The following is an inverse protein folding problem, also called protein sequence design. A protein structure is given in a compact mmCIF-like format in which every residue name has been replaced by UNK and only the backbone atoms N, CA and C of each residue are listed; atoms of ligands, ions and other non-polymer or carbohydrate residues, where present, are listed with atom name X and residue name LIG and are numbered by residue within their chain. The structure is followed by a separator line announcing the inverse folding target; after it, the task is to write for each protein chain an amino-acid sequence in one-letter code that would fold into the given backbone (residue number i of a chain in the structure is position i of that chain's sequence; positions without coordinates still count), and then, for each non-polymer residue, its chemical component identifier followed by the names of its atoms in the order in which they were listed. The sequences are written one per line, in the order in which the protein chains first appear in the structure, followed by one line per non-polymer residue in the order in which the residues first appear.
data_IF_684660071851
#
_entry.id   IF_684660071851
#
_cell.length_a   1.000
_cell.length_b   1.000
_cell.length_c   1.000
_cell.angle_alpha   90.00
_cell.angle_beta   90.00
_cell.angle_gamma   90.00
#
_symmetry.space_group_name_H-M   'P 1'
#
loop_
_entity.id
_entity.type
_entity.pdbx_description
1 polymer ?
#
# COMPACT_ATOMS: atom_id res chain seq x y z
N UNK A 1 11.21 -0.46 -8.03
CA UNK A 1 11.45 -1.31 -9.20
C UNK A 1 10.97 -2.51 -9.21
N UNK A 2 10.05 -3.23 -10.72
CA UNK A 2 9.08 -4.30 -10.62
C UNK A 2 10.21 -5.48 -11.75
N UNK A 3 10.97 -4.88 -12.06
CA UNK A 3 11.58 -5.59 -13.52
C UNK A 3 10.54 -5.26 -14.46
N UNK A 4 9.96 -4.43 -15.06
CA UNK A 4 9.39 -4.94 -15.87
C UNK A 4 9.50 -4.00 -17.19
N UNK A 5 10.15 -2.68 -16.79
CA UNK A 5 10.30 -1.68 -17.79
C UNK A 5 11.35 -2.16 -18.26
N UNK A 6 12.37 -2.34 -17.28
CA UNK A 6 13.76 -2.44 -17.92
C UNK A 6 13.82 -4.25 -19.14
N UNK A 7 12.98 -5.12 -18.91
CA UNK A 7 12.33 -5.92 -20.18
C UNK A 7 11.84 -4.94 -21.61
N UNK A 8 11.79 -3.83 -21.35
CA UNK A 8 10.78 -3.55 -23.57
C UNK A 8 11.73 -2.56 -22.96
N UNK A 9 12.95 -1.48 -22.55
CA UNK A 9 13.69 -0.61 -22.47
C UNK A 9 15.01 -1.08 -21.74
N UNK A 10 15.98 -1.38 -22.26
CA UNK A 10 17.55 -1.85 -21.29
C UNK A 10 18.18 -0.12 -20.66
N UNK A 11 17.40 0.92 -21.26
CA UNK A 11 17.87 2.03 -20.53
C UNK A 11 17.63 2.00 -19.17
N UNK A 12 16.45 1.83 -18.84
CA UNK A 12 15.81 1.82 -17.50
C UNK A 12 16.49 1.01 -16.65
N UNK A 13 17.48 1.59 -15.88
CA UNK A 13 18.20 0.31 -15.12
C UNK A 13 17.72 0.71 -13.89
N UNK A 14 17.02 1.66 -13.35
CA UNK A 14 16.66 2.19 -11.95
C UNK A 14 15.49 1.09 -11.96
N UNK A 15 14.68 0.00 -12.54
CA UNK A 15 13.73 -0.75 -12.63
C UNK A 15 14.25 -2.29 -12.62
N UNK A 16 15.48 -2.40 -12.22
CA UNK A 16 15.93 -3.43 -12.08
C UNK A 16 15.33 -4.16 -10.76
N UNK A 17 15.00 -4.99 -11.02
CA UNK A 17 14.62 -5.71 -9.43
C UNK A 17 15.93 -6.14 -7.89
N UNK A 18 15.17 -5.46 -6.95
CA UNK A 18 15.99 -6.12 -5.76
C UNK A 18 16.28 -7.23 -5.21
N UNK A 19 17.68 -8.40 -5.41
CA UNK A 19 17.76 -9.33 -4.69
C UNK A 19 16.91 -9.62 -3.56
N UNK A 20 15.62 -10.43 -3.69
CA UNK A 20 14.79 -10.47 -2.22
C UNK A 20 15.23 -10.67 -1.16
N UNK A 21 16.39 -11.39 -1.04
CA UNK A 21 16.73 -12.23 0.21
C UNK A 21 17.38 -11.41 0.32
N UNK A 22 18.41 -10.41 -0.09
CA UNK A 22 19.04 -9.65 0.52
C UNK A 22 18.06 -8.18 1.30
N UNK A 23 17.12 -8.05 0.61
CA UNK A 23 16.73 -6.37 0.49
C UNK A 23 15.83 -7.44 2.30
N UNK A 24 15.34 -8.20 2.12
CA UNK A 24 14.92 -9.01 3.58
C UNK A 24 15.64 -9.03 4.72
N UNK A 25 16.99 -9.32 4.68
CA UNK A 25 17.86 -9.30 5.34
C UNK A 25 18.25 -7.96 5.65
N UNK A 26 18.56 -6.96 5.20
CA UNK A 26 18.43 -5.54 5.46
C UNK A 26 17.32 -5.24 5.91
N UNK A 27 15.90 -5.54 6.15
CA UNK A 27 14.67 -4.66 6.50
C UNK A 27 14.35 -5.53 8.15
N UNK A 28 15.18 -6.77 7.96
CA UNK A 28 14.87 -7.61 9.28
C UNK A 28 15.91 -6.60 10.22
N UNK A 29 17.21 -6.60 9.85
CA UNK A 29 18.39 -5.71 10.53
C UNK A 29 17.80 -4.82 11.51
N UNK A 30 17.34 -3.69 10.41
CA UNK A 30 16.95 -2.43 10.78
C UNK A 30 15.48 -1.97 11.12
N UNK A 31 14.43 -2.90 10.76
CA UNK A 31 13.44 -2.61 11.23
C UNK A 31 12.69 -2.75 12.65
N UNK A 32 12.02 -2.04 13.88
CA UNK A 32 11.68 -3.12 15.04
C UNK A 32 10.35 -4.11 14.70
N UNK A 33 10.32 -5.13 15.13
CA UNK A 33 9.24 -5.84 15.44
C UNK A 33 8.12 -6.08 15.31
N UNK A 34 7.82 -4.44 15.38
CA UNK A 34 6.52 -4.86 15.17
C UNK A 34 5.95 -3.20 13.77
N UNK A 35 7.35 -2.91 13.64
CA UNK A 35 7.11 -1.93 12.29
C UNK A 35 6.65 -2.80 11.36
N UNK A 36 5.35 -2.20 10.49
CA UNK A 36 5.21 -2.72 9.36
C UNK A 36 5.90 -2.38 7.74
N UNK A 37 6.10 -3.36 7.05
CA UNK A 37 6.77 -3.66 5.64
C UNK A 37 5.41 -3.06 4.49
N UNK A 38 5.96 -2.42 4.00
CA UNK A 38 5.05 -2.26 3.01
C UNK A 38 5.48 -1.93 1.32
N UNK A 39 4.79 -2.18 0.79
CA UNK A 39 5.70 -2.77 -0.63
C UNK A 39 4.80 -2.48 -1.78
N UNK A 40 4.74 -1.80 -2.62
CA UNK A 40 3.97 -1.98 -4.07
C UNK A 40 4.60 -2.96 -4.64
N UNK A 41 3.72 -3.71 -5.84
CA UNK A 41 3.66 -4.47 -6.05
C UNK A 41 2.43 -4.62 -7.67
N UNK A 42 2.95 -5.40 -8.39
CA UNK A 42 2.07 -5.88 -9.77
C UNK A 42 2.38 -7.33 -10.05
N UNK A 43 1.19 -8.00 -10.29
CA UNK A 43 1.25 -9.27 -10.96
C UNK A 43 2.16 -9.91 -10.47
N UNK A 44 3.28 -10.63 -11.34
CA UNK A 44 4.05 -12.07 -10.87
C UNK A 44 4.84 -11.23 -9.67
N UNK A 45 5.19 -9.94 -9.86
CA UNK A 45 6.54 -9.57 -8.49
C UNK A 45 5.41 -9.60 -7.20
N UNK A 46 3.89 -8.95 -7.28
CA UNK A 46 3.84 -9.29 -6.33
C UNK A 46 3.73 -10.63 -5.61
N UNK A 47 3.30 -11.70 -6.47
CA UNK A 47 3.79 -13.05 -6.42
C UNK A 47 5.01 -13.23 -5.53
N UNK A 48 5.71 -13.37 -6.12
CA UNK A 48 7.08 -13.30 -5.11
C UNK A 48 7.59 -12.31 -4.50
N UNK A 49 6.65 -11.34 -3.96
CA UNK A 49 7.16 -10.83 -2.56
C UNK A 49 6.18 -11.61 -1.45
N UNK A 50 5.05 -11.83 -1.87
CA UNK A 50 4.54 -12.67 -0.50
C UNK A 50 4.97 -14.22 -0.60
N UNK A 51 5.52 -14.87 -1.46
CA UNK A 51 6.19 -16.12 -1.36
C UNK A 51 7.53 -16.07 -0.78
N UNK A 52 8.26 -14.59 -0.96
CA UNK A 52 9.76 -14.61 -0.16
C UNK A 52 9.66 -14.16 1.11
N UNK A 53 8.25 -13.85 1.52
CA UNK A 53 8.17 -13.84 3.01
C UNK A 53 6.65 -14.21 3.24
N UNK A 54 6.76 -15.18 3.15
CA UNK A 54 5.34 -15.88 3.70
C UNK A 54 4.28 -15.49 5.23
N UNK A 55 5.50 -15.99 5.64
CA UNK A 55 5.64 -15.78 7.00
C UNK A 55 4.86 -14.54 7.84
N UNK A 56 5.85 -13.16 6.99
CA UNK A 56 5.20 -12.06 7.40
C UNK A 56 4.34 -11.52 6.69
N UNK A 57 4.10 -12.11 5.20
CA UNK A 57 2.59 -11.33 4.60
C UNK A 57 1.91 -11.37 5.37
N UNK A 58 0.64 -10.75 5.49
CA UNK A 58 -0.52 -10.35 6.38
C UNK A 58 -1.84 -10.18 5.22
N UNK A 59 -1.70 -9.27 4.27
CA UNK A 59 -2.52 -9.13 3.66
C UNK A 59 -2.58 -7.85 2.39
N UNK A 60 -3.23 -7.73 1.35
CA UNK A 60 -3.36 -6.97 0.16
C UNK A 60 -3.99 -5.88 0.66
N UNK A 61 -3.61 -4.44 0.10
CA UNK A 61 -4.34 -3.46 -0.36
C UNK A 61 -4.31 -3.49 -1.85
N UNK A 62 -5.53 -2.75 -2.58
CA UNK A 62 -5.63 -2.87 -3.85
C UNK A 62 -5.42 -0.91 -3.67
N UNK A 63 -4.63 -0.45 -4.52
CA UNK A 63 -4.81 0.96 -5.76
C UNK A 63 -5.52 0.85 -6.41
N UNK A 64 -6.95 1.46 -6.38
CA UNK A 64 -7.44 1.76 -7.64
C UNK A 64 -7.36 3.28 -7.85
N UNK A 65 -6.57 3.55 -9.33
CA UNK A 65 -6.48 4.24 -9.80
C UNK A 65 -7.22 5.09 -11.00
N UNK A 66 -7.30 6.42 -10.89
CA UNK A 66 -8.28 7.32 -11.69
C UNK A 66 -8.37 6.65 -13.17
N UNK A 67 -6.84 6.50 -13.60
CA UNK A 67 -6.30 6.09 -15.27
C UNK A 67 -6.11 4.76 -15.00
N UNK A 68 -6.46 4.16 -16.23
CA UNK A 68 -6.04 3.00 -16.64
C UNK A 68 -4.86 2.96 -17.74
N UNK A 69 -4.15 1.66 -17.57
CA UNK A 69 -2.61 1.71 -18.37
C UNK A 69 -2.51 0.50 -19.24
N UNK A 70 -1.63 0.62 -20.22
CA UNK A 70 -2.06 -1.09 -20.93
C UNK A 70 -2.88 -0.91 -22.30
N UNK A 71 -2.88 0.21 -22.89
CA UNK A 71 -3.45 0.87 -24.18
C UNK A 71 -3.35 0.26 -25.28
N UNK A 72 -1.81 -0.40 -25.70
CA UNK A 72 -1.45 -1.31 -26.55
C UNK A 72 -2.13 -2.43 -26.56
N UNK A 73 -2.28 -3.39 -25.21
CA UNK A 73 -2.54 -4.39 -25.35
C UNK A 73 -4.46 -4.25 -25.58
N UNK A 74 -4.98 -3.38 -25.81
CA UNK A 74 -6.72 -3.31 -25.22
C UNK A 74 -7.59 -3.91 -26.24
N UNK A 75 -6.75 -4.45 -27.01
CA UNK A 75 -7.91 -5.70 -28.08
C UNK A 75 -6.93 -7.45 -27.37
N UNK A 76 -6.43 -7.41 -26.47
CA UNK A 76 -5.78 -8.78 -26.34
C UNK A 76 -5.98 -8.74 -24.53
N UNK A 77 -6.18 -7.49 -23.95
CA UNK A 77 -6.52 -7.98 -22.11
C UNK A 77 -7.41 -6.74 -21.76
N UNK A 78 -8.02 -6.83 -20.37
CA UNK A 78 -8.47 -5.61 -19.78
C UNK A 78 -7.01 -4.63 -19.75
N UNK A 79 -7.43 -3.54 -19.61
CA UNK A 79 -6.66 -2.25 -19.25
C UNK A 79 -6.57 -2.45 -17.44
N UNK A 80 -5.78 -2.27 -17.44
CA UNK A 80 -4.45 -2.33 -15.76
C UNK A 80 -4.94 -0.90 -15.14
N UNK A 81 -5.91 -0.75 -14.19
CA UNK A 81 -6.84 0.40 -13.29
C UNK A 81 -5.97 0.26 -11.70
N UNK A 82 -5.06 -0.78 -11.56
CA UNK A 82 -4.84 -0.92 -10.09
C UNK A 82 -3.18 -1.32 -9.90
N UNK A 83 -2.86 -1.36 -8.78
CA UNK A 83 -1.47 -1.71 -8.08
C UNK A 83 -1.88 -2.72 -6.96
N UNK A 84 -1.26 -3.77 -6.38
CA UNK A 84 -0.96 -4.05 -5.25
C UNK A 84 -0.12 -3.39 -4.32
N UNK A 85 -0.44 -3.22 -2.83
CA UNK A 85 0.13 -2.37 -1.56
C UNK A 85 -0.22 -3.84 -0.73
N UNK A 86 1.28 -4.60 -0.63
CA UNK A 86 1.70 -5.77 -0.19
C UNK A 86 2.08 -5.22 1.78
N UNK A 87 1.01 -5.63 2.33
CA UNK A 87 1.68 -5.30 4.05
C UNK A 87 2.32 -6.35 4.58
N UNK A 88 3.45 -5.90 5.29
CA UNK A 88 4.21 -7.32 5.87
C UNK A 88 4.46 -7.28 7.36
N UNK A 89 4.09 -7.75 8.20
CA UNK A 89 4.62 -7.62 9.48
C UNK A 89 4.86 -8.94 10.58
N UNK A 90 5.78 -8.33 11.37
CA UNK A 90 6.18 -9.73 12.57
C UNK A 90 5.18 -9.76 13.67
N UNK A 91 4.94 -9.36 14.42
CA UNK A 91 4.03 -8.24 14.88
C UNK A 91 3.02 -7.46 14.78
N UNK A 92 1.91 -7.14 14.85
CA UNK A 92 0.65 -6.71 14.79
C UNK A 92 1.80 -4.57 15.15
N UNK A 93 1.47 -4.51 13.73
CA UNK A 93 1.88 -2.81 14.41
C UNK A 93 0.83 -1.96 14.75
N UNK A 94 0.91 -0.61 15.02
CA UNK A 94 0.16 0.48 15.58
C UNK A 94 -0.98 0.32 13.90
N UNK A 95 -2.11 0.47 14.20
CA UNK A 95 -3.25 0.55 13.12
C UNK A 95 -4.04 1.82 13.49
N UNK A 96 -4.15 2.99 12.64
CA UNK A 96 -4.88 4.02 13.07
C UNK A 96 -5.90 3.93 11.45
N UNK A 97 -7.17 3.11 11.68
CA UNK A 97 -8.09 2.79 10.35
C UNK A 97 -8.48 4.16 10.28
N UNK A 98 -8.06 4.84 9.01
CA UNK A 98 -8.41 6.43 8.40
C UNK A 98 -10.13 5.85 7.81
N UNK A 99 -10.97 6.37 8.96
CA UNK A 99 -12.53 6.48 8.55
C UNK A 99 -13.26 7.52 8.02
N UNK A 100 -13.68 7.27 6.89
CA UNK A 100 -14.99 7.87 6.21
C UNK A 100 -16.09 8.41 6.90
N UNK A 101 -16.41 9.20 6.41
CA UNK A 101 -17.62 10.09 6.88
C UNK A 101 -18.81 10.11 6.03
N UNK A 102 -19.51 8.85 5.61
CA UNK A 102 -20.55 8.90 4.82
C UNK A 102 -21.92 9.18 5.15
N UNK A 103 -22.71 10.37 5.73
CA UNK A 103 -24.24 11.13 6.15
C UNK A 103 -25.14 10.05 4.84
N UNK A 104 -26.25 9.56 6.05
CA UNK A 104 -27.14 8.71 5.53
C UNK A 104 -27.06 6.91 4.87
N UNK A 105 -25.50 6.87 4.76
CA UNK A 105 -25.53 5.19 4.61
C UNK A 105 -25.14 5.13 6.06
N UNK A 106 -26.25 4.88 7.35
CA UNK A 106 -26.16 4.30 8.24
C UNK A 106 -25.87 2.84 8.01
N UNK A 107 -25.36 2.23 8.87
CA UNK A 107 -25.24 0.35 9.01
C UNK A 107 -26.53 0.16 9.47
N UNK A 108 -27.09 -0.74 8.61
CA UNK A 108 -28.11 -1.47 9.09
C UNK A 108 -28.28 -2.11 10.27
N UNK A 109 -28.38 -1.69 11.77
CA UNK A 109 -28.37 -2.59 12.53
C UNK A 109 -28.49 -4.29 12.48
N UNK A 110 -27.12 -4.74 12.13
CA UNK A 110 -27.59 -5.79 12.31
C UNK A 110 -28.48 -6.49 14.04
N UNK A 111 -29.56 -6.92 13.33
CA UNK A 111 -30.36 -7.41 14.31
C UNK A 111 -29.66 -8.80 15.01
N UNK A 112 -29.95 -8.42 16.69
CA UNK A 112 -29.10 -9.31 17.58
C UNK A 112 -28.95 -10.71 16.53
N UNK A 113 -28.12 -11.00 16.34
CA UNK A 113 -27.30 -12.52 15.31
C UNK A 113 -27.61 -12.79 16.51
N UNK A 114 -28.55 -13.99 16.83
CA UNK A 114 -28.90 -15.37 17.80
C UNK A 114 -27.75 -16.08 16.59
N UNK A 115 -26.77 -16.49 18.15
CA UNK A 115 -25.69 -17.36 17.97
C UNK A 115 -25.62 -18.12 16.62
N UNK A 116 -25.08 -17.20 15.18
CA UNK A 116 -24.65 -18.13 14.24
C UNK A 116 -23.31 -18.87 14.29
N UNK A 117 -23.98 -20.07 14.77
CA UNK A 117 -22.69 -21.31 14.58
C UNK A 117 -22.44 -21.64 13.13
N UNK A 118 -21.53 -20.46 12.91
CA UNK A 118 -21.00 -20.74 11.46
C UNK A 118 -19.71 -21.64 11.43
N UNK A 119 -20.13 -22.92 10.97
CA UNK A 119 -18.92 -24.12 10.28
C UNK A 119 -17.78 -23.48 10.61
N UNK A 120 -17.81 -22.31 9.17
CA UNK A 120 -16.74 -21.57 8.93
C UNK A 120 -15.52 -20.93 10.18
N UNK A 121 -16.46 -20.23 10.91
CA UNK A 121 -15.71 -18.62 11.35
C UNK A 121 -15.86 -19.18 13.06
N UNK A 122 -16.61 -20.50 13.73
CA UNK A 122 -16.94 -20.81 14.80
C UNK A 122 -17.95 -20.19 15.71
N UNK A 123 -18.09 -19.63 17.13
CA UNK A 123 -18.53 -19.24 17.95
C UNK A 123 -18.13 -17.71 17.78
N UNK A 124 -19.05 -16.67 17.06
CA UNK A 124 -18.74 -15.54 17.21
C UNK A 124 -19.32 -14.72 18.75
N UNK A 125 -18.72 -13.86 19.26
CA UNK A 125 -19.57 -12.78 20.84
C UNK A 125 -20.59 -12.05 19.93
N UNK A 126 -21.40 -11.82 20.19
CA UNK A 126 -22.44 -10.77 19.89
C UNK A 126 -22.25 -9.53 20.06
N UNK A 127 -21.33 -8.71 18.59
CA UNK A 127 -20.75 -7.46 19.28
C UNK A 127 -22.27 -6.52 18.81
N UNK A 128 -22.74 -5.20 20.18
CA UNK A 128 -23.58 -4.59 19.56
C UNK A 128 -23.33 -3.86 18.70
N UNK A 129 -24.11 -4.13 17.19
CA UNK A 129 -23.42 -2.71 16.37
C UNK A 129 -24.14 -1.06 16.02
N UNK A 130 -23.16 -0.37 15.87
CA UNK A 130 -23.16 1.19 16.33
C UNK A 130 -23.86 1.54 15.25
N UNK A 131 -24.78 2.11 15.21
CA UNK A 131 -25.42 2.93 14.15
C UNK A 131 -24.40 4.05 13.81
N UNK A 132 -23.46 4.17 12.62
CA UNK A 132 -22.87 5.58 12.58
C UNK A 132 -22.55 5.42 11.56
N UNK A 133 -22.40 6.98 10.89
CA UNK A 133 -21.89 7.70 9.76
C UNK A 133 -20.52 7.72 9.43
N UNK A 134 -19.96 7.02 10.58
CA UNK A 134 -18.43 6.68 9.98
C UNK A 134 -18.01 5.12 9.38
N UNK A 135 -17.39 5.06 8.69
CA UNK A 135 -17.24 3.66 7.94
C UNK A 135 -15.60 3.62 8.07
N UNK A 136 -15.39 2.16 8.02
CA UNK A 136 -14.03 1.48 8.31
C UNK A 136 -13.32 1.72 7.01
N UNK A 137 -12.30 2.03 6.55
CA UNK A 137 -11.60 1.39 5.66
C UNK A 137 -12.02 0.36 4.90
N UNK A 138 -11.52 -0.01 3.52
CA UNK A 138 -11.80 -0.99 2.83
C UNK A 138 -10.17 -1.45 2.07
N UNK A 139 -10.17 -2.67 2.04
CA UNK A 139 -8.98 -2.86 1.02
C UNK A 139 -8.91 -2.78 -0.11
N UNK A 140 -9.83 -1.87 -0.80
CA UNK A 140 -9.93 -0.84 -2.04
C UNK A 140 -9.27 0.47 -1.64
N UNK A 141 -8.42 0.75 -1.98
CA UNK A 141 -8.46 2.45 -1.90
C UNK A 141 -8.02 3.05 -3.42
N UNK A 142 -9.50 4.38 -3.58
CA UNK A 142 -9.34 4.71 -4.55
C UNK A 142 -8.53 5.70 -4.43
N UNK A 143 -7.60 5.97 -4.80
CA UNK A 143 -6.82 7.49 -5.20
C UNK A 143 -6.03 8.18 -6.48
N UNK A 144 -6.88 9.42 -7.12
CA UNK A 144 -5.91 9.66 -8.58
C UNK A 144 -5.08 9.70 -8.63
N UNK A 145 -3.88 9.53 -9.66
CA UNK A 145 -2.67 10.01 -9.57
C UNK A 145 -2.67 11.55 -9.90
N UNK A 146 -1.75 12.23 -9.27
CA UNK A 146 -1.74 14.06 -9.12
C UNK A 146 -1.13 14.01 -10.56
N UNK A 147 -2.04 14.50 -11.11
CA UNK A 147 -2.02 15.28 -12.64
C UNK A 147 -2.11 16.80 -12.84
N UNK A 148 -1.05 17.13 -11.87
CA UNK A 148 -0.85 18.89 -11.76
C UNK A 148 0.17 19.02 -13.92
N UNK A 149 -0.24 19.64 -13.93
CA UNK A 149 0.33 20.39 -15.24
C UNK A 149 1.77 19.88 -15.11
N UNK A 150 1.76 19.42 -16.30
CA UNK A 150 3.35 19.05 -17.08
C UNK A 150 4.79 18.75 -15.91
N UNK A 151 4.67 18.07 -15.12
CA UNK A 151 5.75 17.87 -14.01
C UNK A 151 5.90 17.27 -13.08
N UNK A 152 5.91 15.58 -14.22
CA UNK A 152 6.35 14.66 -13.57
C UNK A 152 8.00 14.27 -13.34
N UNK A 153 8.12 14.79 -11.94
CA UNK A 153 9.35 14.42 -11.24
C UNK A 153 10.15 13.09 -11.45
N UNK A 154 8.97 11.84 -11.47
CA UNK A 154 9.84 10.14 -12.26
C UNK A 154 8.10 9.91 -12.40
N UNK A 155 8.47 8.56 -13.59
CA UNK A 155 7.46 8.18 -14.58
C UNK A 155 6.83 7.43 -13.36
N UNK A 156 7.11 6.75 -12.62
CA UNK A 156 5.96 5.84 -11.49
C UNK A 156 5.95 6.37 -10.16
N UNK A 157 6.23 7.74 -10.57
CA UNK A 157 5.53 8.23 -8.79
C UNK A 157 4.42 8.11 -8.42
N UNK A 158 4.43 8.03 -7.16
CA UNK A 158 2.91 7.95 -6.66
C UNK A 158 2.27 8.88 -5.86
N UNK A 159 1.05 9.29 -5.88
CA UNK A 159 0.52 10.40 -5.95
C UNK A 159 0.53 10.43 -4.02
N UNK A 160 0.91 11.30 -3.69
CA UNK A 160 1.03 12.07 -2.10
C UNK A 160 0.30 11.79 -1.17
N UNK A 161 -1.22 11.83 -1.41
CA UNK A 161 -1.78 11.33 -0.55
C UNK A 161 -2.15 9.73 -0.33
N UNK A 162 -1.64 9.30 -1.12
CA UNK A 162 -1.63 7.64 -0.95
C UNK A 162 -0.81 7.22 0.15
N UNK A 163 0.23 7.86 -0.19
CA UNK A 163 1.68 7.54 0.62
C UNK A 163 1.08 8.12 2.62
N UNK A 164 0.67 9.51 2.33
CA UNK A 164 0.24 9.46 3.63
C UNK A 164 -0.71 9.16 4.55
N UNK A 165 -1.61 8.63 3.44
CA UNK A 165 -3.03 7.75 4.29
C UNK A 165 -1.90 6.54 4.75
N UNK A 166 -0.81 6.21 3.73
CA UNK A 166 -0.54 4.66 4.44
C UNK A 166 0.40 4.71 5.80
N UNK A 167 1.16 6.03 5.60
CA UNK A 167 1.97 6.75 6.61
C UNK A 167 1.04 6.45 8.10
N UNK A 168 -0.10 7.85 8.23
CA UNK A 168 -0.80 8.02 8.83
C UNK A 168 -1.66 7.00 9.05
N UNK A 169 -1.90 5.67 8.94
CA UNK A 169 -2.51 4.24 9.06
C UNK A 169 -1.70 3.86 9.83
N UNK A 170 0.15 3.30 9.54
CA UNK A 170 0.59 2.82 10.26
C UNK A 170 1.54 3.03 11.02
N UNK A 171 2.05 4.30 11.68
CA UNK A 171 2.77 5.34 12.08
C UNK A 171 2.00 6.25 12.91
N UNK A 172 3.19 6.42 13.99
CA UNK A 172 2.30 7.65 15.21
C UNK A 172 3.53 8.54 14.55
N UNK A 173 3.05 9.86 14.63
CA UNK A 173 3.94 10.95 15.00
C UNK A 173 4.93 10.50 15.47
N UNK A 174 6.28 11.53 15.06
CA UNK A 174 7.74 11.70 15.29
C UNK A 174 8.12 10.24 14.81
N UNK A 175 7.28 9.34 14.17
CA UNK A 175 7.99 8.20 13.74
C UNK A 175 8.56 8.30 12.53
N UNK A 176 9.44 7.37 12.19
CA UNK A 176 10.71 7.27 10.98
C UNK A 176 10.49 6.40 9.89
N UNK A 177 9.72 7.59 9.01
CA UNK A 177 9.71 6.17 7.88
C UNK A 177 10.67 5.83 6.74
N UNK A 178 11.01 4.94 6.52
CA UNK A 178 12.37 4.40 5.50
C UNK A 178 11.22 4.25 3.90
N UNK A 179 12.19 5.06 2.87
CA UNK A 179 12.13 4.74 1.06
C UNK A 179 13.39 4.26 0.77
N UNK A 180 13.69 3.12 0.85
CA UNK A 180 14.64 2.76 0.12
C UNK A 180 14.85 3.05 -1.71
N UNK A 181 13.84 3.29 -1.86
CA UNK A 181 13.52 3.83 -3.53
C UNK A 181 12.77 4.78 -3.46
N UNK A 182 13.25 6.24 -3.16
CA UNK A 182 12.45 7.35 -2.67
C UNK A 182 12.22 7.97 -4.13
N UNK A 183 12.79 8.04 -5.18
CA UNK A 183 12.50 8.59 -6.81
C UNK A 183 12.55 10.19 -5.98
N UNK A 184 11.75 10.40 -6.45
CA UNK A 184 10.99 12.20 -7.00
C UNK A 184 10.99 12.47 -4.91
N UNK A 185 10.91 12.03 -4.27
CA UNK A 185 10.40 11.98 -2.58
C UNK A 185 9.13 12.54 -2.60
N UNK A 186 8.54 11.31 -3.03
CA UNK A 186 7.07 11.56 -2.57
C UNK A 186 6.57 10.98 -0.99
N UNK A 187 7.64 10.22 -0.71
CA UNK A 187 7.58 9.70 0.51
C UNK A 187 8.06 10.72 1.37
N UNK A 188 8.97 11.31 1.22
CA UNK A 188 9.86 12.69 2.47
C UNK A 188 8.51 13.41 1.79
N UNK A 189 7.86 14.13 1.07
CA UNK A 189 6.71 14.94 1.63
C UNK A 189 5.72 14.63 2.06
N UNK A 190 5.42 13.38 1.85
CA UNK A 190 4.00 12.52 2.89
C UNK A 190 4.16 12.70 4.59
N UNK A 191 5.13 12.55 4.92
CA UNK A 191 5.97 11.81 5.60
C UNK A 191 5.97 12.98 6.48
N UNK A 192 6.49 14.56 5.93
CA UNK A 192 6.54 15.90 6.24
C UNK A 192 5.40 16.16 6.69
N UNK A 193 4.56 16.34 5.55
CA UNK A 193 2.88 17.06 5.51
C UNK A 193 2.14 16.08 6.97
N UNK A 194 2.96 14.62 7.36
CA UNK A 194 1.92 13.99 8.50
C UNK A 194 2.80 14.18 9.95
N UNK A 195 3.66 14.46 9.73
CA UNK A 195 4.91 14.86 11.27
C UNK A 195 5.32 13.65 11.39
N UNK A 196 5.77 13.31 10.52
CA UNK A 196 6.79 11.83 10.35
C UNK A 196 8.03 12.45 9.80
N UNK A 197 8.93 11.79 10.88
CA UNK A 197 10.54 11.85 10.40
C UNK A 197 10.80 10.81 8.88
N UNK A 198 11.81 11.22 8.03
CA UNK A 198 12.08 9.93 6.94
C UNK A 198 13.36 10.03 6.96
N UNK A 199 14.12 8.61 6.05
CA UNK A 199 15.11 8.28 5.72
C UNK A 199 14.90 7.74 4.17
N UNK A 200 15.43 8.22 2.85
CA UNK A 200 15.40 7.76 1.86
C UNK A 200 16.72 7.82 0.61
N UNK A 201 16.21 6.69 0.02
CA UNK A 201 17.45 6.39 -0.72
C UNK A 201 17.22 6.58 -2.26
N UNK A 202 17.57 6.91 -3.03
CA UNK A 202 17.92 6.93 -4.89
C UNK A 202 18.71 6.43 -5.17
N UNK A 203 19.13 5.71 -6.40
CA UNK A 203 20.45 5.37 -7.28
C UNK A 203 20.43 6.49 -7.86
N UNK A 204 19.54 6.74 -8.73
CA UNK A 204 19.45 8.14 -10.02
C UNK A 204 19.44 9.47 -9.59
N UNK A 205 20.64 9.85 -9.55
CA UNK A 205 21.22 11.17 -9.44
C UNK A 205 20.14 12.68 -9.94
N UNK A 206 19.51 11.89 -10.86
CA UNK A 206 18.21 12.73 -11.73
C UNK A 206 16.97 13.15 -10.75
N UNK A 207 16.92 12.28 -10.19
CA UNK A 207 15.50 12.60 -9.07
C UNK A 207 15.72 12.91 -7.52
#
# INVERSE_FOLDING_TARGET
PYGVLNRQNKHVKWDNTIPLESLWEQYRRITKPDSPIILFGQGLFSARLMLSQSKMWRYNLVWQKDRVTGHLNANRMPLRQHEDILVFYKKQPVYHPQMSYKPGQKNHPRGMFKRMTNRCYGAMKPTPSRISDWKYPTSVIYMPKEFRTGMFYHPTQKPVALIEYLIRTYTDEGDVVLDNCIGSGTTAVAAIRSGRHYIGFEIEQAY
#
